data_IF_389226355057
#
_entry.id   IF_389226355057
#
_cell.length_a   1.000
_cell.length_b   1.000
_cell.length_c   1.000
_cell.angle_alpha   90.00
_cell.angle_beta   90.00
_cell.angle_gamma   90.00
#
_symmetry.space_group_name_H-M   'P 1'
#
loop_
_entity.id
_entity.type
_entity.pdbx_description
1 polymer ?
#
# COMPACT_ATOMS: atom_id res chain seq x y z
N UNK A 1 -23.23 9.71 -0.39
CA UNK A 1 -22.51 8.70 -1.66
C UNK A 1 -20.84 8.60 -1.34
N UNK A 2 -20.49 9.19 -0.82
CA UNK A 2 -18.96 9.43 -0.28
C UNK A 2 -17.81 8.13 -0.17
N UNK A 3 -18.52 7.14 0.94
CA UNK A 3 -17.28 5.89 1.44
C UNK A 3 -17.33 4.91 0.10
N UNK A 4 -17.65 4.80 -1.07
CA UNK A 4 -17.46 3.78 -2.33
C UNK A 4 -16.63 4.71 -3.45
N UNK A 5 -16.84 6.03 -3.12
CA UNK A 5 -15.32 6.19 -4.00
C UNK A 5 -14.20 6.28 -2.96
N UNK A 6 -14.01 6.62 -1.88
CA UNK A 6 -12.79 6.83 -1.19
C UNK A 6 -12.32 5.07 -1.63
N UNK A 7 -13.15 4.08 -1.10
CA UNK A 7 -12.89 2.88 -0.94
C UNK A 7 -12.49 2.73 -1.88
N UNK A 8 -12.54 3.19 -3.22
CA UNK A 8 -11.92 2.75 -4.75
C UNK A 8 -10.86 3.29 -4.86
N UNK A 9 -10.51 4.88 -4.36
CA UNK A 9 -9.33 5.34 -4.59
C UNK A 9 -8.66 4.74 -3.52
N UNK A 10 -8.94 3.89 -2.76
CA UNK A 10 -7.84 3.61 -1.50
C UNK A 10 -7.20 2.10 -2.54
N UNK A 11 -8.27 1.52 -2.98
CA UNK A 11 -8.14 0.14 -3.90
C UNK A 11 -6.97 0.62 -4.82
N UNK A 12 -7.33 1.44 -5.67
CA UNK A 12 -6.63 2.26 -6.96
C UNK A 12 -4.81 2.07 -6.22
N UNK A 13 -4.64 3.16 -5.25
CA UNK A 13 -3.38 3.64 -4.44
C UNK A 13 -2.77 2.76 -4.04
N UNK A 14 -3.22 1.48 -3.93
CA UNK A 14 -2.97 0.13 -3.35
C UNK A 14 -2.15 -0.40 -4.39
N UNK A 15 -3.05 -0.75 -5.35
CA UNK A 15 -2.75 -1.49 -6.70
C UNK A 15 -1.69 -0.50 -7.30
N UNK A 16 -1.60 0.76 -7.90
CA UNK A 16 -0.31 1.04 -7.98
C UNK A 16 1.04 1.25 -7.11
N UNK A 17 0.42 1.25 -5.75
CA UNK A 17 2.01 0.96 -4.60
C UNK A 17 2.46 -0.47 -5.39
N UNK A 18 1.71 -1.54 -5.05
CA UNK A 18 2.11 -2.96 -5.70
C UNK A 18 3.15 -2.64 -6.98
N UNK A 19 2.48 -1.89 -8.12
CA UNK A 19 3.05 -2.63 -9.28
C UNK A 19 4.15 -1.39 -9.54
N UNK A 20 4.57 -0.55 -8.25
CA UNK A 20 5.62 0.34 -8.50
C UNK A 20 6.61 -0.26 -7.75
N UNK A 21 6.09 -1.54 -6.57
CA UNK A 21 6.88 -2.18 -6.11
C UNK A 21 7.68 -2.94 -6.65
N UNK A 22 6.49 -4.00 -7.35
CA UNK A 22 7.40 -4.98 -8.37
C UNK A 22 8.18 -4.29 -9.61
N UNK A 23 7.86 -3.08 -10.13
CA UNK A 23 8.31 -3.04 -11.01
C UNK A 23 9.90 -2.22 -10.40
N UNK A 24 10.09 -1.85 -8.89
CA UNK A 24 11.02 -1.49 -8.29
C UNK A 24 12.10 -2.64 -8.03
N UNK A 25 11.32 -3.26 -7.56
CA UNK A 25 12.08 -4.91 -7.23
C UNK A 25 12.65 -5.63 -8.53
N UNK A 26 12.17 -5.41 -9.79
CA UNK A 26 12.90 -5.40 -11.23
C UNK A 26 13.56 -4.66 -11.78
N UNK A 27 13.80 -3.19 -11.36
CA UNK A 27 14.60 -2.42 -11.32
C UNK A 27 15.76 -1.76 -10.62
N UNK A 28 16.39 -2.25 -10.24
CA UNK A 28 17.62 -1.98 -9.26
C UNK A 28 17.63 -0.11 -9.64
N UNK A 29 16.47 0.48 -9.01
CA UNK A 29 16.61 1.75 -9.43
C UNK A 29 16.09 2.46 -8.17
N UNK A 30 16.94 2.85 -7.39
CA UNK A 30 16.86 3.71 -6.21
C UNK A 30 15.49 4.88 -6.00
N UNK A 31 15.46 5.34 -7.15
CA UNK A 31 14.49 6.39 -7.20
C UNK A 31 13.13 5.58 -7.62
N UNK A 32 12.82 4.65 -8.31
CA UNK A 32 11.86 4.38 -8.13
C UNK A 32 11.12 3.91 -6.65
N UNK A 33 11.86 3.14 -6.23
CA UNK A 33 12.15 2.58 -4.63
C UNK A 33 10.87 3.69 -3.60
N UNK A 34 12.29 4.47 -3.83
CA UNK A 34 11.79 5.49 -2.92
C UNK A 34 10.41 6.58 -3.29
N UNK A 35 9.84 6.33 -4.21
CA UNK A 35 8.78 6.74 -5.09
C UNK A 35 7.64 5.83 -3.96
N UNK A 36 8.30 4.19 -4.47
CA UNK A 36 7.17 3.02 -4.13
C UNK A 36 6.97 3.30 -2.47
N UNK A 37 7.76 3.43 -1.72
CA UNK A 37 7.80 3.83 -0.07
C UNK A 37 6.99 5.00 0.16
N UNK A 38 7.39 6.08 -0.44
CA UNK A 38 5.86 7.11 -0.41
C UNK A 38 4.47 6.99 -0.68
N UNK A 39 4.40 6.30 -1.34
CA UNK A 39 3.10 5.51 -2.19
C UNK A 39 2.49 4.55 -0.76
N UNK A 40 3.17 3.42 -0.45
CA UNK A 40 3.14 2.68 0.63
C UNK A 40 2.76 3.40 1.65
N UNK A 41 3.88 4.29 2.44
CA UNK A 41 3.36 5.15 3.62
C UNK A 41 2.01 5.67 3.46
N UNK A 42 1.59 6.27 2.48
CA UNK A 42 0.25 7.10 1.97
C UNK A 42 -0.48 6.27 1.70
N UNK A 43 -0.52 5.53 1.77
CA UNK A 43 -1.85 3.86 1.23
C UNK A 43 -1.90 3.55 2.85
N UNK A 44 -0.91 3.22 3.84
CA UNK A 44 -0.79 3.14 5.33
C UNK A 44 -1.62 3.95 5.80
N UNK A 45 -1.85 5.40 5.65
CA UNK A 45 -2.07 6.70 6.50
C UNK A 45 -3.67 6.20 5.79
N UNK A 46 -3.82 6.35 4.90
CA UNK A 46 -5.38 6.32 4.22
C UNK A 46 -6.10 5.00 5.14
N UNK A 47 -5.35 4.12 5.06
CA UNK A 47 -6.30 2.96 5.58
C UNK A 47 -6.07 2.89 6.92
N UNK A 48 -5.89 3.81 7.53
CA UNK A 48 -5.83 3.57 8.58
C UNK A 48 -6.96 5.03 9.41
N UNK A 49 -6.56 5.88 8.50
CA UNK A 49 -7.58 7.22 8.46
C UNK A 49 -9.41 6.10 8.43
N UNK A 50 -9.34 5.13 7.12
CA UNK A 50 -10.62 4.79 6.77
C UNK A 50 -11.15 3.88 7.99
N UNK A 51 -10.05 2.87 9.05
CA UNK A 51 -10.27 2.14 9.69
C UNK A 51 -10.64 3.10 11.12
N UNK A 52 -10.09 4.09 11.58
CA UNK A 52 -10.75 5.02 11.98
C UNK A 52 -11.95 5.51 12.23
N UNK A 53 -12.06 6.11 11.07
CA UNK A 53 -13.60 6.57 10.78
C UNK A 53 -14.69 5.16 11.06
N UNK A 54 -14.78 4.03 11.00
CA UNK A 54 -15.15 2.98 11.40
C UNK A 54 -16.55 2.87 10.71
N UNK A 55 -16.02 3.56 9.19
CA UNK A 55 -17.28 3.33 8.32
C UNK A 55 -16.89 2.39 7.24
N UNK A 56 -15.83 0.89 7.14
CA UNK A 56 -15.66 0.02 6.43
C UNK A 56 -16.47 -1.00 6.74
N UNK A 57 -17.11 -2.03 5.79
CA UNK A 57 -17.90 -2.97 6.07
C UNK A 57 -16.14 -4.31 6.77
N UNK A 58 -17.03 -5.09 7.12
CA UNK A 58 -15.81 -5.87 7.90
C UNK A 58 -15.29 -6.73 6.79
N UNK A 59 -16.10 -6.93 5.69
CA UNK A 59 -15.22 -7.33 4.54
C UNK A 59 -14.18 -6.57 3.93
N UNK A 60 -14.13 -5.59 4.07
CA UNK A 60 -13.22 -4.11 3.25
C UNK A 60 -12.43 -4.42 4.39
N UNK A 61 -12.56 -4.20 5.75
CA UNK A 61 -11.27 -4.50 6.78
C UNK A 61 -10.25 -5.61 6.68
N UNK A 62 -10.94 -6.79 6.24
CA UNK A 62 -9.83 -7.69 6.22
C UNK A 62 -9.51 -7.28 5.13
N UNK A 63 -9.83 -6.73 3.60
CA UNK A 63 -9.02 -7.26 2.44
C UNK A 63 -7.90 -5.62 2.73
N UNK A 64 -8.43 -5.14 3.49
CA UNK A 64 -7.59 -3.89 3.67
C UNK A 64 -6.20 -4.21 4.61
N UNK A 65 -6.21 -5.03 5.45
CA UNK A 65 -5.44 -5.67 6.09
C UNK A 65 -4.69 -6.79 5.53
N UNK A 66 -5.16 -7.55 4.98
CA UNK A 66 -4.53 -8.44 3.89
C UNK A 66 -3.09 -7.54 2.59
N UNK A 67 -3.98 -6.49 2.49
CA UNK A 67 -3.13 -5.55 1.19
C UNK A 67 -1.81 -5.06 2.53
N UNK A 68 -2.48 -4.22 3.52
CA UNK A 68 -1.02 -3.86 4.36
C UNK A 68 -0.17 -5.09 4.93
N UNK A 69 -0.49 -6.08 4.65
CA UNK A 69 0.47 -7.10 5.32
C UNK A 69 1.32 -7.40 4.26
N UNK A 70 0.62 -7.41 2.42
CA UNK A 70 1.41 -7.59 1.41
C UNK A 70 2.21 -6.78 1.17
N UNK A 71 1.97 -5.19 1.53
CA UNK A 71 2.52 -4.06 1.46
C UNK A 71 4.05 -3.92 2.27
N UNK A 72 4.04 -4.35 3.81
CA UNK A 72 4.78 -4.81 4.79
C UNK A 72 5.71 -6.00 4.22
N UNK A 73 5.57 -6.95 3.89
CA UNK A 73 5.92 -8.04 3.30
C UNK A 73 6.95 -7.30 2.41
N UNK A 74 6.21 -6.83 1.24
CA UNK A 74 6.97 -6.45 0.15
C UNK A 74 8.22 -5.11 0.62
N UNK A 75 8.04 -4.67 1.45
CA UNK A 75 9.07 -3.32 2.32
C UNK A 75 10.06 -4.24 3.04
N UNK A 76 9.81 -5.06 3.57
CA UNK A 76 10.68 -6.47 4.49
C UNK A 76 12.07 -6.75 3.41
N UNK A 77 11.24 -7.34 2.20
CA UNK A 77 12.24 -7.89 1.24
C UNK A 77 12.89 -6.59 0.60
N UNK A 78 12.32 -5.36 0.15
CA UNK A 78 13.19 -4.54 0.13
C UNK A 78 14.06 -3.96 0.71
N UNK A 79 13.74 -3.85 2.04
CA UNK A 79 14.82 -3.34 3.23
C UNK A 79 15.94 -4.86 3.18
N UNK A 80 15.74 -6.19 2.77
CA UNK A 80 16.86 -6.66 2.61
C UNK A 80 17.45 -6.74 1.77
N UNK A 81 17.13 -6.37 0.84
CA UNK A 81 17.76 -5.96 -0.59
C UNK A 81 18.90 -4.58 -0.48
N UNK A 82 18.46 -3.72 0.22
CA UNK A 82 19.39 -2.71 0.65
C UNK A 82 20.35 -2.65 1.62
N UNK A 83 20.51 -3.60 2.79
CA UNK A 83 21.65 -4.19 3.17
C UNK A 83 22.59 -5.12 3.16
N UNK A 84 22.91 -5.44 1.87
CA UNK A 84 23.74 -6.18 1.06
C UNK A 84 24.77 -5.63 0.20
#
# INVERSE_FOLDING_TARGET
>A
MSDQTEIKQLYDTLDQTFKAVEKAQGYSNPQKYQEAEQQLAYAQQLVLAKQQANNLPPDEHHKLSLMLERLRHLQEIQSSIQQQ
#
